data_IF_025515655936
#
_entry.id   IF_025515655936
#
_cell.length_a   1.000
_cell.length_b   1.000
_cell.length_c   1.000
_cell.angle_alpha   90.00
_cell.angle_beta   90.00
_cell.angle_gamma   90.00
#
_symmetry.space_group_name_H-M   'P 1'
#
loop_
_entity.id
_entity.type
_entity.pdbx_description
1 polymer ?
#
# COMPACT_ATOMS: atom_id res chain seq x y z
N UNK A 1 -7.39 -11.67 10.45
CA UNK A 1 -6.39 -13.01 10.40
C UNK A 1 -5.54 -12.83 9.43
N UNK A 2 -6.13 -12.28 8.29
CA UNK A 2 -5.23 -12.28 7.11
C UNK A 2 -4.95 -11.06 6.53
N UNK A 3 -5.25 -9.64 7.04
CA UNK A 3 -4.75 -8.84 6.75
C UNK A 3 -3.18 -8.55 7.80
N UNK A 4 -2.96 -9.21 9.22
CA UNK A 4 -1.82 -8.82 10.12
C UNK A 4 -0.39 -9.51 8.69
N UNK A 5 -1.35 -10.36 8.67
CA UNK A 5 0.09 -11.58 7.39
C UNK A 5 0.35 -10.18 6.51
N UNK A 6 -0.12 -9.91 5.74
CA UNK A 6 -0.31 -8.66 4.44
C UNK A 6 0.44 -7.53 5.09
N UNK A 7 0.03 -7.05 6.12
CA UNK A 7 0.72 -5.82 7.06
C UNK A 7 2.26 -6.18 7.09
N UNK A 8 2.81 -7.64 7.62
CA UNK A 8 3.76 -7.92 8.00
C UNK A 8 4.81 -8.46 6.73
N UNK A 9 4.24 -8.70 5.29
CA UNK A 9 4.65 -8.59 4.44
C UNK A 9 4.95 -7.11 3.67
N UNK A 10 4.78 -6.62 3.60
CA UNK A 10 4.47 -5.23 3.70
C UNK A 10 5.43 -4.54 4.36
N UNK A 11 5.59 -4.49 5.91
CA UNK A 11 7.02 -4.38 6.38
C UNK A 11 8.22 -4.86 6.12
N UNK A 12 7.97 -6.17 6.09
CA UNK A 12 9.11 -7.10 5.21
C UNK A 12 9.90 -5.99 3.70
N UNK A 13 9.51 -6.04 3.04
CA UNK A 13 9.64 -5.18 1.87
C UNK A 13 9.93 -4.24 1.96
N UNK A 14 9.26 -3.09 2.96
CA UNK A 14 9.66 -1.70 3.06
C UNK A 14 11.03 -1.91 4.20
N UNK A 15 11.63 -2.83 4.61
CA UNK A 15 12.58 -2.97 5.46
C UNK A 15 13.56 -3.40 4.55
N UNK A 16 13.51 -4.71 3.38
CA UNK A 16 14.26 -4.77 2.16
C UNK A 16 14.94 -3.48 1.49
N UNK A 17 13.40 -2.76 1.36
CA UNK A 17 13.81 -1.50 0.53
C UNK A 17 15.08 -0.72 1.29
N UNK A 18 14.80 -0.40 2.38
CA UNK A 18 15.39 0.84 3.54
C UNK A 18 16.75 -0.32 3.28
N UNK A 19 17.28 -1.32 3.37
CA UNK A 19 18.69 -2.40 3.47
C UNK A 19 18.99 -1.99 2.46
N UNK A 20 18.29 -1.96 1.07
CA UNK A 20 19.13 -1.91 0.15
C UNK A 20 19.67 -0.57 -0.36
N UNK A 21 19.50 0.84 0.38
CA UNK A 21 19.50 2.06 0.44
C UNK A 21 20.61 2.56 1.02
N UNK A 22 21.25 1.33 2.22
CA UNK A 22 22.66 1.19 2.97
C UNK A 22 23.66 0.94 2.29
N UNK A 23 24.49 2.00 2.40
CA UNK A 23 25.81 2.37 1.77
C UNK A 23 26.67 0.64 1.94
N UNK A 24 26.53 0.05 3.10
CA UNK A 24 26.96 -1.42 3.79
C UNK A 24 26.72 -2.30 2.68
N UNK A 25 25.44 -2.13 2.64
CA UNK A 25 24.80 -3.54 1.59
C UNK A 25 24.97 -2.95 0.38
N UNK A 26 25.09 -1.59 -0.45
CA UNK A 26 25.04 -1.22 -1.90
C UNK A 26 26.42 -1.90 -1.93
N UNK A 27 27.26 -1.49 -1.13
CA UNK A 27 28.77 -1.91 -1.74
C UNK A 27 29.01 -3.66 -1.90
N UNK A 28 27.97 -4.45 -1.38
CA UNK A 28 28.40 -5.76 -1.36
C UNK A 28 26.85 -7.00 -2.42
N UNK A 29 27.86 -6.62 -3.42
CA UNK A 29 27.01 -6.90 -4.98
C UNK A 29 25.90 -8.56 -4.64
N UNK A 30 26.41 -9.35 -3.47
CA UNK A 30 25.84 -10.68 -3.34
C UNK A 30 24.61 -10.06 -2.70
N UNK A 31 24.74 -9.31 -1.39
CA UNK A 31 23.69 -9.40 -0.52
C UNK A 31 22.56 -8.79 -1.69
N UNK A 32 22.89 -7.16 -2.45
CA UNK A 32 22.08 -6.31 -3.11
C UNK A 32 21.14 -7.68 -3.83
N UNK A 33 21.61 -8.50 -4.42
CA UNK A 33 21.18 -9.39 -5.28
C UNK A 33 20.06 -10.31 -4.49
N UNK A 34 20.64 -10.96 -3.60
CA UNK A 34 19.48 -11.52 -2.52
C UNK A 34 18.53 -10.54 -2.31
N UNK A 35 18.47 -9.56 -1.60
CA UNK A 35 17.78 -8.60 -1.25
C UNK A 35 16.65 -8.22 -2.55
N UNK A 36 17.13 -7.58 -3.52
CA UNK A 36 16.62 -7.61 -4.60
C UNK A 36 15.29 -8.50 -5.18
N UNK A 37 15.85 -9.89 -5.27
CA UNK A 37 15.52 -10.78 -5.29
C UNK A 37 14.05 -11.52 -4.63
N UNK A 38 14.78 -11.18 -3.23
CA UNK A 38 13.13 -11.01 -2.18
C UNK A 38 12.24 -10.32 -1.90
N UNK A 39 12.75 -9.05 -2.72
CA UNK A 39 11.93 -8.17 -2.56
C UNK A 39 11.08 -8.24 -4.16
N UNK A 40 11.25 -8.11 -5.01
CA UNK A 40 10.43 -8.58 -6.40
C UNK A 40 9.49 -10.00 -6.30
N UNK A 41 10.17 -10.59 -5.20
CA UNK A 41 8.96 -11.98 -4.70
C UNK A 41 7.96 -10.99 -3.90
N UNK A 42 8.17 -10.42 -3.01
CA UNK A 42 7.11 -9.58 -2.53
C UNK A 42 6.14 -8.79 -2.78
N UNK A 43 7.02 -7.68 -3.97
CA UNK A 43 6.54 -6.38 -4.33
C UNK A 43 5.08 -6.90 -5.27
N UNK A 44 4.58 -7.80 -6.21
CA UNK A 44 3.33 -8.19 -6.26
C UNK A 44 2.41 -8.27 -5.38
N UNK A 45 2.52 -8.58 -4.39
CA UNK A 45 1.83 -8.96 -3.16
C UNK A 45 1.84 -7.58 -2.57
N UNK A 46 2.68 -6.78 -2.24
CA UNK A 46 2.24 -5.50 -1.51
C UNK A 46 1.51 -4.65 -1.95
N UNK A 47 2.10 -4.60 -3.61
CA UNK A 47 1.50 -3.60 -4.21
C UNK A 47 -0.11 -3.69 -4.67
N UNK A 48 -0.33 -5.08 -4.42
CA UNK A 48 -1.79 -5.67 -4.92
C UNK A 48 -2.64 -5.07 -3.33
N UNK A 49 -1.93 -5.26 -1.95
CA UNK A 49 -2.49 -4.93 -0.88
C UNK A 49 -2.26 -3.44 -0.61
N UNK A 50 -1.80 -2.91 -1.09
CA UNK A 50 -1.38 -1.17 -1.38
C UNK A 50 -2.39 -0.34 -2.40
N UNK A 51 -3.10 -1.34 -3.44
CA UNK A 51 -3.79 -0.84 -4.59
C UNK A 51 -4.97 -0.55 -3.59
N UNK A 52 -5.43 -1.95 -2.69
CA UNK A 52 -6.65 -2.56 -2.27
C UNK A 52 -7.25 -1.57 -0.77
N UNK A 53 -5.70 -0.81 -0.06
CA UNK A 53 -5.95 -0.26 1.05
C UNK A 53 -6.34 1.29 0.33
N UNK A 54 -5.81 1.52 -0.72
CA UNK A 54 -6.01 2.86 -1.43
C UNK A 54 -7.54 2.95 -1.58
N UNK A 55 -7.98 1.77 -2.51
CA UNK A 55 -9.47 1.79 -3.06
C UNK A 55 -10.41 1.97 -1.97
N UNK A 56 -10.35 1.38 -0.43
CA UNK A 56 -10.85 1.28 0.46
C UNK A 56 -11.09 2.77 1.33
N UNK A 57 -10.29 3.12 1.24
CA UNK A 57 -9.43 4.80 1.45
C UNK A 57 -10.76 5.80 0.74
N UNK A 58 -10.36 5.79 -0.63
CA UNK A 58 -10.84 6.44 -1.87
C UNK A 58 -12.76 5.86 -1.41
N UNK A 59 -13.10 5.07 -1.19
CA UNK A 59 -14.47 4.59 -1.03
C UNK A 59 -15.04 5.47 0.24
N UNK A 60 -14.11 4.79 1.17
CA UNK A 60 -14.43 5.81 2.76
C UNK A 60 -14.45 7.33 2.33
N UNK A 61 -13.81 8.09 2.25
CA UNK A 61 -13.87 9.84 1.95
C UNK A 61 -14.81 9.80 0.84
N UNK A 62 -15.43 9.17 -0.18
CA UNK A 62 -16.61 9.33 -1.12
C UNK A 62 -17.93 9.11 -0.29
N UNK A 63 -17.91 8.00 0.64
CA UNK A 63 -19.06 7.91 1.96
C UNK A 63 -19.16 8.80 3.01
N UNK A 64 -18.10 9.62 3.39
CA UNK A 64 -18.45 10.53 4.22
C UNK A 64 -18.70 12.12 3.62
N UNK A 65 -17.87 11.99 2.19
CA UNK A 65 -18.21 13.25 1.42
C UNK A 65 -19.91 13.52 0.79
N UNK A 66 -20.48 11.88 1.05
CA UNK A 66 -21.73 12.01 1.02
C UNK A 66 -22.67 11.95 1.87
N UNK A 67 -22.17 11.65 3.22
CA UNK A 67 -22.56 11.91 4.56
C UNK A 67 -22.77 13.66 4.81
N UNK A 68 -21.35 14.21 4.59
CA UNK A 68 -21.53 15.92 4.65
C UNK A 68 -22.43 16.50 3.83
N UNK A 69 -22.38 16.06 2.39
CA UNK A 69 -23.36 16.30 1.50
C UNK A 69 -25.17 15.90 2.33
N UNK A 70 -25.44 16.94 2.69
CA UNK A 70 -26.69 17.07 3.62
C UNK A 70 -27.94 17.34 2.12
N UNK A 71 -29.08 16.90 2.94
CA UNK A 71 -30.32 16.93 1.92
C UNK A 71 -30.36 17.70 0.42
N UNK A 72 -29.94 18.85 0.44
CA UNK A 72 -29.91 20.10 -0.45
C UNK A 72 -29.45 19.77 -2.31
N UNK A 73 -28.33 18.85 -1.42
CA UNK A 73 -27.89 18.51 -3.18
C UNK A 73 -28.72 17.08 -3.77
N UNK A 74 -29.51 16.34 -3.38
CA UNK A 74 -30.43 15.27 -3.54
C UNK A 74 -31.66 16.07 -4.17
N UNK A 75 -32.04 17.24 -3.85
CA UNK A 75 -33.23 18.17 -4.35
C UNK A 75 -32.93 19.04 -5.83
N UNK A 76 -31.29 18.86 -5.65
CA UNK A 76 -30.79 19.51 -7.43
C UNK A 76 -30.36 18.50 -8.37
N UNK A 77 -30.58 17.39 -7.69
CA UNK A 77 -30.44 16.11 -8.58
C UNK A 77 -31.63 15.43 -9.60
N UNK A 78 -32.50 15.57 -9.46
CA UNK A 78 -34.43 15.77 -9.39
C UNK A 78 -34.73 16.84 -10.64
N UNK A 79 -34.00 17.68 -10.53
CA UNK A 79 -34.57 18.59 -11.52
C UNK A 79 -33.58 19.06 -12.95
#
# INVERSE_FOLDING_TARGET
MISIRLDQIESRYDEIQEELQNPEVSTNIQKVRELSKTARSLEKTVFKYREYKEINRQIAGLKDLLKENDPEIREMAET
#
